data_IF_533453761452
#
_entry.id   IF_533453761452
#
_cell.length_a   1.000
_cell.length_b   1.000
_cell.length_c   1.000
_cell.angle_alpha   90.00
_cell.angle_beta   90.00
_cell.angle_gamma   90.00
#
_symmetry.space_group_name_H-M   'P 1'
#
loop_
_entity.id
_entity.type
_entity.pdbx_description
1 polymer ?
#
# COMPACT_ATOMS: atom_id res chain seq x y z
N UNK A 1 6.05 -67.27 -22.06
CA UNK A 1 5.49 -66.08 -20.65
C UNK A 1 6.41 -65.38 -20.49
N UNK A 2 5.17 -64.07 -20.70
CA UNK A 2 5.27 -62.58 -21.07
C UNK A 2 5.85 -61.79 -19.79
N UNK A 3 6.88 -61.24 -19.40
CA UNK A 3 6.73 -60.36 -17.97
C UNK A 3 6.34 -58.89 -18.23
N UNK A 4 5.32 -58.59 -17.60
CA UNK A 4 4.53 -57.32 -17.89
C UNK A 4 4.83 -56.28 -16.93
N UNK A 5 5.62 -55.39 -17.68
CA UNK A 5 6.28 -53.64 -16.89
C UNK A 5 5.24 -53.21 -16.60
N UNK A 6 5.10 -52.60 -15.46
CA UNK A 6 4.17 -51.86 -14.82
C UNK A 6 4.75 -50.60 -14.61
N UNK A 7 4.88 -49.57 -15.38
CA UNK A 7 5.65 -48.15 -15.17
C UNK A 7 4.63 -47.54 -14.60
N UNK A 8 4.81 -47.00 -13.06
CA UNK A 8 4.03 -45.98 -11.81
C UNK A 8 4.51 -44.84 -12.32
N UNK A 9 3.37 -43.86 -13.26
CA UNK A 9 3.21 -42.79 -13.68
C UNK A 9 3.52 -42.30 -12.40
N UNK A 10 4.37 -41.12 -11.83
CA UNK A 10 4.04 -40.60 -10.42
C UNK A 10 3.41 -39.25 -11.50
N UNK A 11 2.29 -38.65 -11.36
CA UNK A 11 1.66 -37.03 -11.50
C UNK A 11 1.82 -36.36 -10.81
N UNK A 12 2.88 -35.62 -11.16
CA UNK A 12 3.15 -34.20 -10.23
C UNK A 12 2.27 -33.33 -10.56
N UNK A 13 1.21 -32.94 -9.56
CA UNK A 13 0.05 -32.15 -9.50
C UNK A 13 0.82 -30.79 -9.45
N UNK A 14 1.25 -29.68 -10.66
CA UNK A 14 1.68 -28.20 -10.52
C UNK A 14 0.79 -27.71 -10.29
N UNK A 15 0.62 -26.97 -8.95
CA UNK A 15 0.20 -25.57 -8.44
C UNK A 15 0.19 -24.95 -9.36
N UNK A 16 -0.86 -23.97 -9.62
CA UNK A 16 -0.63 -22.87 -10.69
C UNK A 16 -0.54 -22.19 -9.52
N UNK A 17 0.84 -21.15 -9.47
CA UNK A 17 0.99 -20.07 -8.55
C UNK A 17 0.26 -18.85 -9.68
N UNK A 18 -1.17 -18.43 -8.92
CA UNK A 18 -1.38 -17.39 -8.94
C UNK A 18 -0.59 -16.06 -8.72
N UNK A 19 -0.61 -14.55 -9.64
CA UNK A 19 0.11 -13.87 -9.75
C UNK A 19 -0.72 -12.91 -8.88
N UNK A 20 0.02 -12.28 -7.32
CA UNK A 20 -0.74 -10.93 -6.57
C UNK A 20 -0.52 -9.96 -7.88
N UNK A 21 -2.25 -9.99 -8.62
CA UNK A 21 -2.20 -8.60 -9.19
C UNK A 21 -2.54 -7.88 -7.97
N UNK A 22 -2.20 -6.49 -8.18
CA UNK A 22 -2.22 -5.37 -7.31
C UNK A 22 -4.23 -5.37 -7.42
N UNK A 23 -4.74 -5.22 -6.50
CA UNK A 23 -6.24 -5.02 -6.44
C UNK A 23 -6.51 -3.30 -6.79
N UNK A 24 -7.29 -3.22 -7.85
CA UNK A 24 -7.94 -2.33 -8.21
C UNK A 24 -9.58 -1.60 -7.43
N UNK A 25 -9.51 -0.75 -6.99
CA UNK A 25 -10.81 -0.85 -6.08
C UNK A 25 -11.09 0.71 -6.97
N UNK A 26 -12.81 0.36 -7.63
CA UNK A 26 -13.34 1.62 -8.21
C UNK A 26 -15.26 2.21 -7.78
N UNK A 27 -15.04 3.06 -7.70
CA UNK A 27 -16.54 3.93 -7.38
C UNK A 27 -16.65 4.89 -8.39
N UNK A 28 -17.77 5.05 -8.71
CA UNK A 28 -17.68 5.88 -10.37
C UNK A 28 -17.03 5.95 -10.75
N UNK A 29 -16.28 6.68 -11.48
CA UNK A 29 -15.33 7.09 -11.92
C UNK A 29 -13.74 7.70 -11.61
N UNK A 30 -13.75 7.08 -10.18
CA UNK A 30 -12.57 7.04 -8.72
C UNK A 30 -12.12 5.56 -9.27
N UNK A 31 -10.44 5.22 -10.08
CA UNK A 31 -10.02 4.28 -9.36
C UNK A 31 -8.85 4.49 -7.99
N UNK A 32 -8.89 3.68 -7.36
CA UNK A 32 -8.24 3.38 -6.27
C UNK A 32 -7.12 2.25 -6.49
N UNK A 33 -5.69 2.67 -6.55
CA UNK A 33 -4.61 1.45 -6.45
C UNK A 33 -3.79 1.14 -5.56
N UNK A 34 -3.35 -0.04 -5.60
CA UNK A 34 -2.26 -0.61 -4.59
C UNK A 34 -2.62 0.34 -2.85
N UNK A 35 -3.75 -0.12 -2.33
CA UNK A 35 -3.71 -0.04 -0.91
C UNK A 35 -3.09 -0.86 -0.06
N UNK A 36 -2.14 -0.02 0.82
CA UNK A 36 -0.91 -0.30 1.76
C UNK A 36 -0.39 0.74 2.93
N UNK A 37 -0.27 0.30 4.27
CA UNK A 37 -0.28 0.94 5.28
C UNK A 37 1.05 0.39 5.87
N UNK A 38 1.79 1.28 6.44
CA UNK A 38 3.01 1.02 7.03
C UNK A 38 2.54 0.26 8.71
N UNK A 39 3.89 -0.55 8.79
CA UNK A 39 3.74 -1.45 10.22
C UNK A 39 4.00 -0.72 11.19
N UNK A 40 3.28 -0.75 12.53
CA UNK A 40 3.64 -0.25 13.67
C UNK A 40 5.06 -0.57 14.06
N UNK A 41 5.48 0.52 14.84
CA UNK A 41 6.69 0.30 15.74
C UNK A 41 6.51 -0.05 17.11
N UNK A 42 6.89 -1.32 17.02
CA UNK A 42 6.45 -1.96 18.66
C UNK A 42 4.79 -2.05 19.15
N UNK A 43 5.04 -1.87 19.92
CA UNK A 43 3.54 -1.09 20.79
C UNK A 43 2.77 -0.24 20.31
N UNK A 44 3.30 0.86 18.93
CA UNK A 44 3.07 2.22 18.72
C UNK A 44 1.40 2.02 18.84
N UNK A 45 1.01 2.69 19.16
CA UNK A 45 -0.89 3.23 19.33
C UNK A 45 -1.21 4.17 18.05
N UNK A 46 -0.72 4.37 17.17
CA UNK A 46 -0.61 5.44 16.11
C UNK A 46 0.10 4.54 15.26
N UNK A 47 -0.52 4.88 14.18
CA UNK A 47 0.19 4.39 12.41
C UNK A 47 -0.12 5.13 11.52
N UNK A 48 0.40 5.21 10.21
CA UNK A 48 -0.27 5.75 9.08
C UNK A 48 -0.42 4.52 7.90
N UNK A 49 -1.47 5.06 7.17
CA UNK A 49 -2.12 4.32 6.43
C UNK A 49 -1.29 5.66 5.46
N UNK A 50 -0.39 5.16 4.53
CA UNK A 50 0.06 5.74 3.10
C UNK A 50 -0.98 5.45 1.93
N UNK A 51 -1.47 5.97 1.33
CA UNK A 51 -2.39 5.37 0.43
C UNK A 51 -3.16 5.76 -0.74
N UNK A 52 -2.10 5.46 -1.92
CA UNK A 52 -3.36 5.00 -3.40
C UNK A 52 -3.16 6.21 -4.18
N UNK A 53 -2.32 5.49 -5.39
CA UNK A 53 -2.79 6.39 -6.65
C UNK A 53 -4.34 6.34 -6.35
N UNK A 54 -5.07 7.71 -7.02
CA UNK A 54 -6.20 8.16 -6.82
C UNK A 54 -6.80 8.25 -8.08
N UNK A 55 -7.33 8.11 -9.00
CA UNK A 55 -7.61 8.45 -10.68
C UNK A 55 -8.50 9.06 -11.06
N UNK A 56 -9.00 10.17 -11.05
CA UNK A 56 -10.52 10.28 -10.77
C UNK A 56 -10.35 10.36 -12.58
N UNK A 57 -11.31 9.75 -13.38
CA UNK A 57 -11.60 9.38 -14.89
C UNK A 57 -12.54 9.80 -15.16
N UNK A 58 -13.35 10.82 -14.55
CA UNK A 58 -14.67 11.53 -15.12
C UNK A 58 -14.07 13.17 -14.99
N UNK A 59 -15.24 14.00 -14.89
CA UNK A 59 -15.43 15.71 -15.52
C UNK A 59 -15.17 16.33 -14.54
N UNK A 60 -15.25 16.03 -13.78
CA UNK A 60 -15.49 17.15 -11.87
C UNK A 60 -14.85 16.97 -10.90
N UNK A 61 -14.66 17.83 -9.91
CA UNK A 61 -13.49 17.48 -8.98
C UNK A 61 -14.13 16.19 -8.26
N UNK A 62 -13.80 15.46 -7.17
CA UNK A 62 -14.67 14.63 -6.27
C UNK A 62 -13.56 15.26 -4.88
N UNK A 63 -14.06 15.14 -3.83
CA UNK A 63 -13.14 15.08 -2.39
C UNK A 63 -12.87 13.74 -1.88
N UNK A 64 -11.74 13.29 -1.16
CA UNK A 64 -12.08 12.48 0.00
C UNK A 64 -12.08 13.08 1.14
N UNK A 65 -13.17 13.08 1.75
CA UNK A 65 -13.58 13.85 2.90
C UNK A 65 -13.55 12.45 4.43
N UNK A 66 -13.44 11.47 4.21
CA UNK A 66 -13.48 10.77 5.44
C UNK A 66 -12.32 9.23 5.33
N UNK A 67 -12.20 8.83 5.93
CA UNK A 67 -11.81 6.98 5.97
C UNK A 67 -12.37 6.63 7.23
N UNK A 68 -12.25 5.67 6.91
CA UNK A 68 -12.77 4.81 8.50
C UNK A 68 -12.02 3.08 8.35
N UNK A 69 -11.20 2.75 9.77
CA UNK A 69 -10.62 1.28 9.55
C UNK A 69 -11.00 0.83 10.97
N UNK A 70 -11.72 -0.33 10.95
CA UNK A 70 -11.75 -1.49 12.41
C UNK A 70 -10.84 -1.25 13.24
N UNK A 71 -9.62 -1.42 12.46
CA UNK A 71 -7.99 -1.57 13.48
C UNK A 71 -7.91 -0.21 14.12
N UNK A 72 -8.64 0.88 14.09
CA UNK A 72 -8.46 2.13 14.34
C UNK A 72 -9.20 2.97 14.89
N UNK A 73 -9.10 3.59 16.77
CA UNK A 73 -10.66 4.25 16.97
C UNK A 73 -10.73 5.49 16.17
N UNK A 74 -9.47 6.11 15.65
CA UNK A 74 -9.98 7.58 14.94
C UNK A 74 -9.12 7.79 13.86
N UNK A 75 -9.85 7.75 12.66
CA UNK A 75 -9.02 8.34 11.37
C UNK A 75 -9.27 9.77 11.01
N UNK A 76 -7.81 10.11 10.31
CA UNK A 76 -7.89 11.78 10.44
C UNK A 76 -7.26 11.81 8.58
N UNK A 77 -7.65 12.61 7.80
CA UNK A 77 -6.44 13.26 6.30
C UNK A 77 -5.54 14.19 6.95
N UNK A 78 -4.25 13.77 6.75
CA UNK A 78 -3.30 14.66 7.27
C UNK A 78 -2.44 14.79 5.46
N UNK A 79 -1.83 16.24 5.77
CA UNK A 79 -0.80 16.81 4.48
C UNK A 79 0.66 16.83 5.59
N UNK A 80 1.86 16.36 4.70
CA UNK A 80 2.78 16.81 5.36
C UNK A 80 3.30 18.58 4.14
N UNK A 81 3.44 19.63 5.88
CA UNK A 81 3.58 20.65 4.54
C UNK A 81 5.35 20.88 5.43
N UNK A 82 6.27 21.76 4.32
CA UNK A 82 7.22 22.08 5.19
C UNK A 82 7.40 23.36 5.24
N UNK A 83 7.45 23.98 6.24
CA UNK A 83 7.40 25.53 6.84
C UNK A 83 8.74 26.07 7.71
N UNK A 84 9.45 26.99 7.31
CA UNK A 84 10.52 27.06 7.47
C UNK A 84 12.15 25.96 7.57
N UNK A 85 11.59 24.81 6.58
CA UNK A 85 12.60 23.67 6.86
C UNK A 85 11.74 22.39 7.24
N UNK A 86 11.18 22.61 8.16
CA UNK A 86 10.64 21.91 9.02
C UNK A 86 9.50 21.10 8.52
N UNK A 87 9.10 19.79 8.21
CA UNK A 87 8.27 18.72 8.22
C UNK A 87 7.61 19.01 9.10
N UNK A 88 6.17 18.95 9.02
CA UNK A 88 4.82 18.79 9.70
C UNK A 88 3.83 18.78 9.03
N UNK A 89 3.09 18.02 10.06
CA UNK A 89 1.51 16.80 9.75
C UNK A 89 0.99 17.79 9.88
N UNK A 90 0.04 18.09 9.15
CA UNK A 90 -1.46 18.99 10.01
C UNK A 90 -2.79 18.26 9.13
N UNK A 91 -4.06 18.01 9.85
CA UNK A 91 -5.14 17.94 9.38
C UNK A 91 -5.25 18.67 8.45
N UNK A 92 -6.21 17.89 7.28
CA UNK A 92 -6.98 18.71 6.55
C UNK A 92 -8.37 18.21 6.31
N UNK A 93 -9.40 18.94 5.93
CA UNK A 93 -10.76 18.76 6.25
C UNK A 93 -10.73 17.53 5.18
N UNK A 94 -10.46 17.67 3.41
CA UNK A 94 -10.52 16.73 2.34
C UNK A 94 -9.21 17.00 1.57
N UNK A 95 -9.43 15.76 0.86
CA UNK A 95 -8.16 15.63 -0.57
C UNK A 95 -9.24 15.91 -1.53
N UNK A 96 -8.64 16.93 -2.56
CA UNK A 96 -8.96 17.09 -3.38
C UNK A 96 -8.47 16.14 -4.72
N UNK A 97 -9.26 15.76 -5.84
CA UNK A 97 -8.88 14.54 -6.38
C UNK A 97 -9.51 15.41 -7.85
N UNK A 98 -8.42 15.57 -8.52
CA UNK A 98 -8.63 16.52 -10.07
C UNK A 98 -9.27 15.81 -10.91
N UNK A 99 -10.00 15.86 -12.04
CA UNK A 99 -10.32 15.04 -13.28
C UNK A 99 -8.50 15.03 -13.92
N UNK A 100 -8.29 13.96 -14.10
CA UNK A 100 -6.86 13.45 -14.94
C UNK A 100 -5.73 13.63 -14.43
N UNK A 101 -5.63 14.14 -12.91
CA UNK A 101 -4.45 14.24 -12.45
C UNK A 101 -4.27 13.11 -11.15
N UNK A 102 -3.63 11.92 -10.79
CA UNK A 102 -3.32 10.84 -10.03
C UNK A 102 -3.31 11.89 -8.53
N UNK A 103 -4.17 11.97 -7.40
CA UNK A 103 -4.33 12.19 -6.33
C UNK A 103 -3.59 11.24 -5.58
N UNK A 104 -2.15 11.12 -5.18
CA UNK A 104 -0.78 10.45 -4.55
C UNK A 104 -1.07 10.82 -3.14
N UNK A 105 -1.40 9.68 -2.32
CA UNK A 105 -1.09 9.78 -0.84
C UNK A 105 0.14 8.83 -0.57
N UNK A 106 1.36 9.26 0.14
CA UNK A 106 2.55 8.64 -0.05
C UNK A 106 3.34 9.16 1.15
N UNK A 107 4.53 8.63 1.70
CA UNK A 107 5.50 9.33 3.15
C UNK A 107 5.75 10.61 2.64
N UNK A 108 5.72 11.65 3.58
CA UNK A 108 6.13 13.01 3.25
C UNK A 108 5.25 13.56 2.54
N UNK A 109 3.64 13.44 2.17
CA UNK A 109 2.64 14.17 1.50
C UNK A 109 1.40 13.85 2.31
N UNK A 110 0.52 13.62 1.34
CA UNK A 110 -0.79 13.04 2.01
C UNK A 110 -1.27 12.09 2.18
N UNK A 111 -1.91 11.79 3.49
CA UNK A 111 -1.79 10.37 4.01
C UNK A 111 -2.96 10.34 5.04
N UNK A 112 -3.36 8.94 5.43
CA UNK A 112 -4.49 8.73 6.29
C UNK A 112 -3.88 8.41 7.68
N UNK A 113 -3.88 9.28 8.92
CA UNK A 113 -3.24 9.22 9.96
C UNK A 113 -4.61 8.09 10.86
N UNK A 114 -3.86 6.92 11.44
CA UNK A 114 -5.05 5.91 12.14
C UNK A 114 -4.17 5.87 13.61
N UNK A 115 -5.17 6.70 14.28
CA UNK A 115 -4.94 6.84 15.96
C UNK A 115 -5.77 5.88 16.98
N UNK A 116 -4.95 5.37 18.03
CA UNK A 116 -5.71 4.70 18.61
C UNK A 116 -5.98 3.09 18.11
N UNK A 117 -5.17 2.45 17.60
CA UNK A 117 -4.69 1.27 17.02
C UNK A 117 -5.71 0.48 17.77
N UNK A 118 -6.20 -0.28 17.94
CA UNK A 118 -6.87 -1.75 18.66
C UNK A 118 -5.31 -2.53 18.81
N UNK A 119 -4.60 -2.56 17.52
CA UNK A 119 -4.19 -3.80 17.53
C UNK A 119 -2.96 -3.18 16.62
N UNK A 120 -1.32 -3.26 16.87
CA UNK A 120 -0.48 -3.29 16.07
C UNK A 120 -0.54 -3.37 14.42
N UNK A 121 0.06 -2.70 13.66
CA UNK A 121 -0.27 -2.96 12.33
C UNK A 121 1.12 -3.55 11.96
N UNK A 122 0.89 -5.32 11.41
CA UNK A 122 1.94 -6.63 11.31
C UNK A 122 2.06 -6.31 9.80
N UNK A 123 3.83 -6.76 9.43
CA UNK A 123 4.02 -6.74 7.95
C UNK A 123 3.11 -8.13 7.62
N UNK A 124 2.77 -7.66 6.15
CA UNK A 124 1.72 -8.58 4.94
C UNK A 124 0.42 -9.28 5.91
N UNK A 125 -0.09 -8.60 6.71
CA UNK A 125 -1.73 -8.61 6.91
C UNK A 125 -2.22 -7.47 6.14
N UNK A 126 -3.37 -7.88 6.11
CA UNK A 126 -4.04 -7.30 5.07
C UNK A 126 -5.71 -6.44 6.23
N UNK A 127 -6.39 -5.60 6.30
CA UNK A 127 -7.48 -4.76 6.55
C UNK A 127 -8.32 -4.05 6.02
N UNK A 128 -9.48 -4.14 6.47
CA UNK A 128 -10.45 -2.85 5.65
C UNK A 128 -10.36 -1.91 5.32
N UNK A 129 -9.97 -0.87 4.78
CA UNK A 129 -10.74 0.64 5.40
C UNK A 129 -11.73 1.49 4.01
N UNK A 130 -12.71 1.55 4.97
CA UNK A 130 -13.91 2.56 4.11
C UNK A 130 -13.07 4.28 3.82
N UNK A 131 -13.53 4.29 2.48
CA UNK A 131 -12.92 5.70 2.16
C UNK A 131 -14.18 6.60 1.48
N UNK A 132 -14.75 7.76 2.23
CA UNK A 132 -15.64 8.45 1.88
C UNK A 132 -15.42 9.44 0.81
N UNK A 133 -15.86 9.58 -0.48
CA UNK A 133 -15.81 10.75 -1.64
C UNK A 133 -17.09 11.62 -1.25
N UNK A 134 -17.03 12.83 -1.44
CA UNK A 134 -18.26 13.80 -1.25
C UNK A 134 -19.06 13.55 -2.00
N UNK A 135 -18.73 13.37 -3.40
CA UNK A 135 -19.85 13.30 -4.84
C UNK A 135 -19.80 11.46 -4.75
N UNK A 136 -18.57 10.86 -5.38
CA UNK A 136 -19.03 9.08 -5.41
C UNK A 136 -19.58 8.00 -4.17
N UNK A 137 -19.43 8.78 -3.41
CA UNK A 137 -19.73 8.01 -2.09
C UNK A 137 -18.50 7.40 -1.14
N UNK A 138 -19.38 5.96 -1.15
CA UNK A 138 -18.35 5.03 -0.09
C UNK A 138 -18.06 3.64 -0.81
N UNK A 139 -16.58 3.50 -0.52
CA UNK A 139 -15.94 2.18 -0.76
C UNK A 139 -14.85 1.87 0.24
N UNK A 140 -15.02 0.26 -0.49
CA UNK A 140 -14.08 -0.40 1.12
C UNK A 140 -12.79 -1.00 -0.09
N UNK A 141 -12.09 -0.72 0.50
CA UNK A 141 -10.63 -1.12 -0.02
C UNK A 141 -9.80 -1.81 0.62
N UNK A 142 -9.35 -3.03 0.22
CA UNK A 142 -8.44 -4.06 1.24
C UNK A 142 -6.61 -3.47 1.36
N UNK A 143 -6.31 -2.99 2.55
CA UNK A 143 -5.08 -2.44 2.99
C UNK A 143 -4.15 -3.21 3.33
N UNK A 144 -2.83 -3.53 2.61
CA UNK A 144 -1.86 -4.24 3.12
C UNK A 144 -0.87 -3.77 3.48
N UNK A 145 -0.43 -4.20 4.88
CA UNK A 145 0.42 -4.31 5.81
C UNK A 145 2.10 -4.22 5.33
N UNK A 146 2.83 -3.07 4.58
CA UNK A 146 4.02 -3.10 4.51
C UNK A 146 4.93 -2.81 5.53
N UNK A 147 6.20 -3.24 5.54
CA UNK A 147 7.67 -2.83 6.63
C UNK A 147 7.22 -1.86 7.12
N UNK A 148 7.53 -1.60 8.15
CA UNK A 148 7.98 -0.18 9.03
C UNK A 148 8.77 1.10 8.28
N UNK A 149 10.10 0.44 7.80
CA UNK A 149 10.76 1.32 6.33
C UNK A 149 10.29 1.56 4.91
N UNK A 150 9.23 1.15 4.83
CA UNK A 150 8.31 1.29 3.81
C UNK A 150 7.65 2.20 2.88
N UNK A 151 8.77 2.64 1.58
CA UNK A 151 8.11 4.02 1.11
C UNK A 151 6.84 3.89 -0.17
N UNK A 152 6.43 2.55 -0.23
CA UNK A 152 5.41 2.36 -1.42
C UNK A 152 6.59 2.01 -2.76
N UNK A 153 5.87 1.01 -3.16
CA UNK A 153 6.70 0.34 -4.27
C UNK A 153 6.95 1.60 -5.14
N UNK A 154 8.68 2.13 -5.01
CA UNK A 154 9.35 2.28 -5.74
C UNK A 154 10.22 1.41 -6.94
N UNK A 155 9.97 1.07 -7.77
CA UNK A 155 10.87 0.11 -8.44
C UNK A 155 12.28 0.15 -7.97
N UNK A 156 13.08 -0.71 -6.66
CA UNK A 156 14.25 -0.99 -6.37
C UNK A 156 14.93 -1.26 -7.24
N UNK A 157 15.59 -0.65 -8.02
CA UNK A 157 17.01 -0.63 -8.77
C UNK A 157 17.60 -2.07 -7.73
N UNK A 158 17.83 -3.17 -8.48
CA UNK A 158 18.46 -4.20 -7.69
C UNK A 158 20.29 -3.64 -7.82
N UNK A 159 20.19 -3.60 -5.89
CA UNK A 159 21.48 -3.11 -5.52
C UNK A 159 21.63 -5.07 -5.13
N UNK A 160 21.86 -5.61 -6.22
CA UNK A 160 22.66 -7.37 -6.19
C UNK A 160 24.31 -6.82 -6.52
N UNK A 161 25.47 -7.25 -5.56
CA UNK A 161 27.15 -6.94 -6.21
C UNK A 161 27.38 -5.99 -5.75
N UNK A 162 28.14 -6.37 -4.78
CA UNK A 162 29.57 -5.54 -4.77
C UNK A 162 30.40 -6.38 -3.61
N UNK A 163 30.35 -7.67 -3.64
CA UNK A 163 31.37 -8.08 -2.77
C UNK A 163 32.42 -9.18 -3.87
N UNK A 164 33.80 -8.81 -3.35
CA UNK A 164 34.56 -9.57 -3.93
C UNK A 164 35.37 -8.81 -5.60
N UNK A 165 36.73 -8.05 -5.47
CA UNK A 165 37.90 -8.15 -5.76
C UNK A 165 39.29 -8.44 -5.32
N UNK A 166 39.46 -8.85 -5.81
CA UNK A 166 41.28 -9.65 -4.98
C UNK A 166 42.15 -8.69 -5.36
N UNK A 167 43.37 -8.35 -4.86
CA UNK A 167 44.46 -7.75 -5.84
C UNK A 167 45.52 -8.89 -4.70
N UNK A 168 46.18 -9.93 -6.00
CA UNK A 168 47.07 -10.61 -5.75
C UNK A 168 48.26 -10.05 -5.20
N UNK A 169 49.64 -10.47 -5.65
CA UNK A 169 51.21 -9.75 -4.69
C UNK A 169 51.60 -9.09 -5.75
N UNK A 170 52.20 -8.04 -5.38
CA UNK A 170 53.40 -7.55 -5.89
C UNK A 170 54.78 -8.05 -5.65
N UNK A 171 55.44 -8.28 -6.77
CA UNK A 171 57.07 -8.77 -6.99
C UNK A 171 57.77 -7.75 -5.86
#
# INVERSE_FOLDING_TARGET
MKYGFLALILTATLLPVAPASAEDFKIGDLTISNPWARASAGNARNGAAYLMQIVNNGHDVDRLIAAAAPTAKKTELHNNITEDGIAKMRPVKAIEINPGEPSMLKPGGLHIMMMDLEKPLVPGTIFPMTLTFEKAGQVEVRVTVMEVGSMGHSPMMDHDKMHETMHGPKQ
#
